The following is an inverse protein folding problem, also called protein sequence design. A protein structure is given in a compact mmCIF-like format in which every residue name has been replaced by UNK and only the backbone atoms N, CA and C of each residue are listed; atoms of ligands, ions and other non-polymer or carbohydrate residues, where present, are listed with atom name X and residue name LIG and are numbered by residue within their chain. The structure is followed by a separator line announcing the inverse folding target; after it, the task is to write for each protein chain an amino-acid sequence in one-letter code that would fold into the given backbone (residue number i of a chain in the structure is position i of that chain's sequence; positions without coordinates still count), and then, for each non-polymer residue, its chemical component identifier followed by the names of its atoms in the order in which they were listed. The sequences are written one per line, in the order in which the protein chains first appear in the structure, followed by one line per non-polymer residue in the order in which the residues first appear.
data_IF_115785572691
#
_entry.id   IF_115785572691
#
_cell.length_a   1.000
_cell.length_b   1.000
_cell.length_c   1.000
_cell.angle_alpha   90.00
_cell.angle_beta   90.00
_cell.angle_gamma   90.00
#
_symmetry.space_group_name_H-M   'P 1'
#
loop_
_entity.id
_entity.type
_entity.pdbx_description
1 polymer ?
#
# COMPACT_ATOMS: atom_id res chain seq x y z
N UNK A 1 -3.62 -26.89 10.83
CA UNK A 1 -3.84 -25.51 10.03
C UNK A 1 -5.49 -24.86 9.91
N UNK A 2 -5.56 -23.80 10.60
CA UNK A 2 -7.00 -23.49 10.64
C UNK A 2 -7.07 -22.97 8.86
N UNK A 3 -8.65 -23.19 8.47
CA UNK A 3 -8.78 -23.36 7.47
C UNK A 3 -9.80 -22.43 6.60
N UNK A 4 -9.60 -21.26 7.40
CA UNK A 4 -9.80 -19.70 7.04
C UNK A 4 -9.03 -18.85 6.11
N UNK A 5 -7.41 -19.49 5.72
CA UNK A 5 -6.53 -18.50 5.39
C UNK A 5 -6.80 -19.02 3.76
N UNK A 6 -7.87 -19.04 3.71
CA UNK A 6 -7.71 -19.09 1.91
C UNK A 6 -8.75 -18.34 1.28
N UNK A 7 -9.16 -17.02 1.74
CA UNK A 7 -10.09 -16.28 1.00
C UNK A 7 -8.66 -15.33 0.06
N UNK A 8 -8.70 -16.64 -1.14
CA UNK A 8 -8.38 -15.76 -2.67
C UNK A 8 -9.17 -14.53 -2.90
N UNK A 9 -8.39 -13.41 -2.60
CA UNK A 9 -8.36 -11.66 -2.93
C UNK A 9 -9.15 -11.72 -4.21
N UNK A 10 -10.60 -11.33 -3.87
CA UNK A 10 -11.34 -11.11 -4.92
C UNK A 10 -10.95 -9.80 -5.90
N UNK A 11 -11.38 -9.89 -7.10
CA UNK A 11 -10.48 -9.22 -7.90
C UNK A 11 -11.71 -7.37 -7.50
N UNK A 12 -12.93 -7.78 -6.86
CA UNK A 12 -13.78 -6.59 -6.27
C UNK A 12 -13.09 -6.02 -5.29
N UNK A 13 -11.94 -6.80 -4.32
CA UNK A 13 -11.62 -5.93 -3.03
C UNK A 13 -10.35 -5.36 -3.69
N UNK A 14 -9.83 -4.85 -4.86
CA UNK A 14 -9.02 -4.10 -5.52
C UNK A 14 -9.77 -2.89 -5.66
N UNK A 15 -11.31 -3.05 -6.26
CA UNK A 15 -11.72 -1.47 -6.60
C UNK A 15 -11.96 -0.89 -5.15
N UNK A 16 -12.23 -1.28 -3.75
CA UNK A 16 -12.34 -0.76 -2.43
C UNK A 16 -10.61 -0.18 -2.09
N UNK A 17 -9.79 -1.21 -2.14
CA UNK A 17 -8.06 -1.14 -1.80
C UNK A 17 -7.33 -1.46 -3.13
N UNK A 18 -7.22 -0.14 -4.05
CA UNK A 18 -6.51 -0.53 -5.18
C UNK A 18 -4.77 -0.82 -4.61
N UNK A 19 -4.31 -1.46 -5.80
CA UNK A 19 -2.74 -1.51 -5.57
C UNK A 19 -2.16 -0.71 -5.96
N UNK A 20 -0.86 -0.39 -5.97
CA UNK A 20 -0.15 0.32 -5.63
C UNK A 20 0.23 0.46 -7.49
N UNK A 21 0.54 1.56 -8.18
CA UNK A 21 0.86 1.62 -9.32
C UNK A 21 2.32 1.61 -9.89
N UNK A 22 3.16 1.03 -10.89
CA UNK A 22 4.29 0.77 -11.02
C UNK A 22 5.07 1.81 -10.81
N UNK A 23 4.45 3.31 -11.48
CA UNK A 23 5.70 4.70 -11.20
C UNK A 23 5.65 4.56 -9.71
N UNK A 24 4.54 4.81 -8.77
CA UNK A 24 4.82 5.05 -7.54
C UNK A 24 5.45 4.18 -6.64
N UNK A 25 5.41 2.62 -7.27
CA UNK A 25 6.35 1.60 -6.78
C UNK A 25 7.78 1.63 -7.03
N UNK A 26 8.46 2.56 -8.56
CA UNK A 26 9.48 3.40 -8.71
C UNK A 26 9.96 4.19 -7.81
N UNK A 27 9.50 5.02 -7.74
CA UNK A 27 9.47 6.42 -6.74
C UNK A 27 9.59 5.87 -5.20
N UNK A 28 8.76 5.40 -5.06
CA UNK A 28 8.94 4.35 -3.21
C UNK A 28 10.48 3.95 -3.04
N UNK A 29 10.87 3.09 -4.08
CA UNK A 29 12.21 2.46 -4.05
C UNK A 29 13.03 3.65 -4.64
N UNK A 30 12.99 4.24 -5.18
CA UNK A 30 14.11 5.60 -5.09
C UNK A 30 14.35 6.22 -4.14
N UNK A 31 12.95 6.64 -3.13
CA UNK A 31 12.84 7.55 -1.99
C UNK A 31 14.05 6.36 -1.33
N UNK A 32 13.92 4.98 -1.00
CA UNK A 32 14.42 4.62 -0.17
C UNK A 32 16.46 4.07 -0.47
N UNK A 33 16.40 4.21 -1.61
CA UNK A 33 17.71 4.22 -2.35
C UNK A 33 18.36 5.54 -1.75
N UNK A 34 17.60 6.79 -2.21
CA UNK A 34 18.13 8.13 -1.27
C UNK A 34 18.61 7.78 0.17
N UNK A 35 18.04 7.24 0.86
CA UNK A 35 18.48 6.72 1.82
C UNK A 35 19.77 6.69 2.83
N UNK A 36 20.77 7.83 3.15
CA UNK A 36 21.91 7.56 3.31
C UNK A 36 21.98 8.05 4.33
N UNK A 37 21.40 8.49 5.48
CA UNK A 37 22.04 8.84 6.62
C UNK A 37 20.14 8.80 7.45
N UNK A 38 20.39 9.00 8.93
CA UNK A 38 19.03 8.79 9.71
C UNK A 38 18.17 7.45 9.23
N UNK A 39 18.66 5.93 9.04
CA UNK A 39 18.02 4.98 8.49
C UNK A 39 17.04 4.69 9.47
N UNK A 40 16.01 4.53 9.08
CA UNK A 40 14.90 4.23 9.98
C UNK A 40 14.96 2.54 10.62
N UNK A 41 14.97 2.40 11.88
CA UNK A 41 14.73 1.23 12.57
C UNK A 41 13.40 0.71 12.14
N UNK A 42 12.70 1.02 12.41
CA UNK A 42 11.21 0.48 11.99
C UNK A 42 10.20 1.34 11.51
N UNK A 43 9.23 0.37 10.69
CA UNK A 43 8.64 1.48 9.29
C UNK A 43 6.81 1.19 10.04
N UNK A 44 6.26 2.00 10.10
CA UNK A 44 5.12 1.58 10.36
C UNK A 44 4.18 2.10 8.77
N UNK A 45 2.85 0.86 8.61
CA UNK A 45 2.54 1.21 7.42
C UNK A 45 1.04 0.89 7.72
N UNK A 46 0.25 1.79 7.02
CA UNK A 46 -1.02 1.96 6.86
C UNK A 46 -1.96 0.16 6.57
N UNK A 47 -3.06 -0.38 6.61
CA UNK A 47 -3.59 -1.12 6.35
C UNK A 47 -3.81 -1.44 4.69
N UNK A 48 -3.99 -0.53 4.11
CA UNK A 48 -4.65 -0.20 2.59
C UNK A 48 -2.76 -1.13 1.51
N UNK A 49 -3.74 -1.55 0.93
CA UNK A 49 -2.61 -2.13 -0.31
C UNK A 49 -1.32 -1.74 -0.36
N UNK A 50 -1.91 -0.59 -0.99
CA UNK A 50 -1.20 0.53 -1.97
C UNK A 50 0.04 1.24 -0.84
N UNK A 51 -0.15 1.31 0.57
CA UNK A 51 0.38 1.86 1.80
C UNK A 51 1.21 0.55 2.09
N UNK A 52 0.91 -0.56 1.83
CA UNK A 52 1.69 -2.10 2.46
C UNK A 52 2.64 -2.20 1.14
N UNK A 53 2.22 -1.94 0.23
CA UNK A 53 3.50 -2.25 -1.26
C UNK A 53 4.11 -0.82 -1.53
N UNK A 54 3.91 -0.14 -0.71
CA UNK A 54 5.32 1.22 -0.57
C UNK A 54 6.08 0.96 0.14
N UNK A 55 5.56 0.93 1.39
CA UNK A 55 6.40 0.51 2.54
C UNK A 55 7.58 -0.65 1.88
N UNK A 56 7.29 -2.20 1.42
CA UNK A 56 8.10 -2.24 0.76
C UNK A 56 9.26 -2.57 -0.24
N UNK A 57 8.34 -1.44 -1.28
CA UNK A 57 9.35 -1.10 -2.22
C UNK A 57 10.47 0.26 -1.86
N UNK A 58 10.03 0.98 -0.96
CA UNK A 58 11.04 1.95 -0.09
C UNK A 58 11.97 0.96 0.21
N UNK A 59 11.42 -0.32 1.17
CA UNK A 59 12.95 -1.22 2.24
C UNK A 59 13.62 -1.86 1.19
N UNK A 60 13.11 -2.51 -0.17
CA UNK A 60 13.81 -3.24 -0.98
C UNK A 60 14.58 -1.99 -1.52
N UNK A 61 14.69 -0.70 -1.85
CA UNK A 61 15.38 0.26 -2.29
C UNK A 61 16.54 0.26 -1.48
N UNK A 62 16.21 0.40 -0.21
CA UNK A 62 16.74 1.01 1.10
C UNK A 62 18.08 -0.08 1.12
N UNK A 63 17.86 -1.41 0.85
CA UNK A 63 18.58 -2.72 1.05
C UNK A 63 19.31 -2.43 2.76
N UNK A 64 18.16 -1.94 3.54
CA UNK A 64 19.02 -2.09 5.19
C UNK A 64 18.00 -3.34 5.76
N UNK A 65 18.01 -4.06 6.56
CA UNK A 65 17.25 -4.42 7.53
C UNK A 65 16.14 -4.33 8.70
N UNK A 66 15.45 -3.21 8.34
CA UNK A 66 14.03 -2.57 8.56
C UNK A 66 13.38 -3.94 9.37
N UNK A 67 12.65 -3.67 10.16
CA UNK A 67 11.51 -4.18 10.93
C UNK A 67 10.15 -2.99 10.25
N UNK A 68 9.47 -3.94 9.75
CA UNK A 68 7.80 -3.31 9.55
C UNK A 68 6.51 -4.15 9.90
N UNK A 69 5.57 -3.10 10.78
CA UNK A 69 4.74 -3.41 10.73
C UNK A 69 3.08 -3.08 10.24
N UNK A 70 2.26 -3.05 10.08
CA UNK A 70 0.84 -2.81 9.53
C UNK A 70 0.34 -1.88 11.07
N UNK A 71 -0.30 -0.71 11.04
CA UNK A 71 -0.79 -0.25 11.91
C UNK A 71 -2.19 0.12 11.60
N UNK A 72 -3.51 -0.28 11.96
CA UNK A 72 -4.62 0.27 11.80
C UNK A 72 -4.63 1.57 12.42
N UNK A 73 -4.54 2.23 13.23
CA UNK A 73 -4.36 3.58 13.59
C UNK A 73 -4.44 4.69 12.33
N UNK A 74 -3.16 3.86 11.77
CA UNK A 74 -2.80 4.94 10.48
C UNK A 74 -3.95 4.40 9.08
N UNK A 75 -4.90 3.99 9.06
CA UNK A 75 -6.03 3.40 8.10
C UNK A 75 -6.40 5.45 7.53
N UNK A 76 -6.74 5.33 6.73
CA UNK A 76 -7.12 6.62 6.17
C UNK A 76 -8.58 6.56 6.23
N UNK A 77 -8.82 8.32 6.78
CA UNK A 77 -9.99 8.70 7.11
C UNK A 77 -10.85 8.64 5.83
N UNK A 78 -11.45 8.19 5.69
CA UNK A 78 -12.56 8.42 4.59
C UNK A 78 -13.72 9.56 4.63
N UNK A 79 -13.57 10.16 4.11
CA UNK A 79 -15.27 10.96 4.09
C UNK A 79 -16.34 10.59 3.68
N UNK A 80 -17.63 10.45 4.30
CA UNK A 80 -18.52 9.95 3.21
C UNK A 80 -18.44 10.53 2.10
N UNK A 81 -18.80 11.80 1.83
CA UNK A 81 -18.35 12.20 0.65
C UNK A 81 -17.16 12.39 -0.28
N UNK A 82 -16.47 11.17 0.06
CA UNK A 82 -15.52 11.33 -0.81
C UNK A 82 -15.77 9.93 -1.84
N UNK A 83 -15.43 10.49 -3.36
CA UNK A 83 -15.55 9.58 -4.15
C UNK A 83 -15.01 8.51 -4.07
N UNK A 84 -15.86 7.44 -4.25
CA UNK A 84 -15.04 6.02 -4.10
C UNK A 84 -14.49 5.68 -5.53
N UNK A 85 -13.12 5.25 -5.71
CA UNK A 85 -12.33 5.21 -6.78
C UNK A 85 -13.08 3.91 -7.68
N UNK A 86 -14.16 4.03 -8.48
CA UNK A 86 -14.75 2.85 -9.15
C UNK A 86 -16.03 3.54 -10.01
N UNK A 87 -16.61 4.38 -10.36
CA UNK A 87 -17.54 4.53 -11.10
C UNK A 87 -17.86 5.77 -12.47
N UNK A 88 -16.73 5.93 -13.42
CA UNK A 88 -16.71 6.86 -14.30
C UNK A 88 -15.71 5.97 -15.19
N UNK A 89 -16.67 4.82 -15.73
CA UNK A 89 -16.62 3.97 -17.07
C UNK A 89 -17.94 4.08 -17.11
N UNK A 90 -18.38 3.86 -18.59
CA UNK A 90 -19.83 3.58 -19.07
C UNK A 90 -21.04 4.76 -18.88
N UNK A 91 -20.88 6.02 -19.21
CA UNK A 91 -21.84 6.67 -19.61
C UNK A 91 -21.45 7.79 -21.01
N UNK A 92 -21.32 6.95 -22.05
CA UNK A 92 -21.47 7.65 -23.64
C UNK A 92 -21.22 6.57 -24.36
N UNK A 93 -22.77 6.15 -24.46
CA UNK A 93 -23.60 5.67 -25.88
C UNK A 93 -23.72 6.41 -26.90
#
# INVERSE_FOLDING_TARGET
MPHTLRKREKHTDYLLDPPLTNISAHFAAEIGFSMTQNLPTVLYAAPEVASIQTARQLMDGAEIGMIWTIEPGLARFCSPDEAKPGMVFLTNS
#
